data_IF_441027682336
#
_entry.id   IF_441027682336
#
_cell.length_a   1.000
_cell.length_b   1.000
_cell.length_c   1.000
_cell.angle_alpha   90.00
_cell.angle_beta   90.00
_cell.angle_gamma   90.00
#
_symmetry.space_group_name_H-M   'P 1'
#
loop_
_entity.id
_entity.type
_entity.pdbx_description
1 polymer ?
#
# COMPACT_ATOMS: atom_id res chain seq x y z
N UNK A 1 -23.41 -12.85 -14.31
CA UNK A 1 -21.99 -12.53 -13.99
C UNK A 1 -21.33 -12.04 -12.11
N UNK A 2 -21.35 -13.04 -11.60
CA UNK A 2 -20.72 -12.75 -10.16
C UNK A 2 -20.04 -11.57 -10.55
N UNK A 3 -19.53 -10.29 -9.98
CA UNK A 3 -19.05 -9.77 -9.72
C UNK A 3 -17.63 -9.95 -8.31
N UNK A 4 -17.40 -11.18 -8.21
CA UNK A 4 -16.63 -11.65 -7.18
C UNK A 4 -15.53 -10.20 -7.03
N UNK A 5 -15.79 -9.10 -6.09
CA UNK A 5 -14.66 -8.36 -6.23
C UNK A 5 -13.79 -9.38 -4.91
N UNK A 6 -12.85 -9.50 -5.22
CA UNK A 6 -11.41 -10.21 -4.69
C UNK A 6 -10.95 -8.99 -3.40
N UNK A 7 -11.06 -9.12 -2.57
CA UNK A 7 -10.88 -8.29 -1.85
C UNK A 7 -9.23 -7.79 -1.83
N UNK A 8 -8.67 -6.62 -2.08
CA UNK A 8 -7.46 -6.08 -1.90
C UNK A 8 -6.18 -6.72 -1.42
N UNK A 9 -6.73 -6.88 0.03
CA UNK A 9 -6.02 -7.59 0.68
C UNK A 9 -5.87 -9.29 0.64
N UNK A 10 -6.83 -9.38 -0.33
CA UNK A 10 -6.35 -11.01 -0.58
C UNK A 10 -5.45 -11.23 -2.15
N UNK A 11 -5.27 -9.48 -2.78
CA UNK A 11 -4.07 -9.82 -3.75
C UNK A 11 -2.69 -9.97 -3.13
N UNK A 12 -1.90 -10.87 -3.57
CA UNK A 12 -0.72 -11.31 -3.56
C UNK A 12 0.08 -10.17 -4.09
N UNK A 13 0.58 -9.15 -3.88
CA UNK A 13 1.09 -8.33 -5.17
C UNK A 13 2.39 -8.39 -4.65
N UNK A 14 3.09 -9.33 -5.64
CA UNK A 14 4.59 -10.12 -5.64
C UNK A 14 5.42 -8.44 -6.11
N UNK A 15 5.80 -8.05 -5.54
CA UNK A 15 6.80 -6.92 -6.15
C UNK A 15 8.41 -7.51 -6.21
N UNK A 16 8.64 -6.80 -7.49
CA UNK A 16 9.92 -8.01 -7.81
C UNK A 16 10.96 -6.95 -7.46
N UNK A 17 10.75 -5.91 -7.40
CA UNK A 17 11.69 -4.28 -7.76
C UNK A 17 11.24 -3.58 -5.88
N UNK A 18 12.17 -2.99 -5.18
CA UNK A 18 12.12 -1.80 -4.71
C UNK A 18 11.69 -0.97 -5.10
N UNK A 19 11.90 -0.20 -6.30
CA UNK A 19 10.95 0.48 -7.41
C UNK A 19 9.63 0.49 -7.71
N UNK A 20 9.03 -1.01 -7.50
CA UNK A 20 7.46 -1.01 -7.84
C UNK A 20 7.08 -0.69 -6.38
N UNK A 21 7.69 -1.15 -5.27
CA UNK A 21 6.76 -0.74 -3.57
C UNK A 21 6.95 0.88 -3.44
N UNK A 22 7.89 1.45 -3.78
CA UNK A 22 8.36 2.72 -3.50
C UNK A 22 7.15 3.48 -4.71
N UNK A 23 6.40 2.66 -5.66
CA UNK A 23 5.50 3.87 -6.51
C UNK A 23 3.82 3.59 -5.51
N UNK A 24 3.97 2.00 -5.24
CA UNK A 24 2.46 1.87 -4.60
C UNK A 24 2.56 2.87 -3.23
N UNK A 25 3.46 2.84 -2.62
CA UNK A 25 3.89 2.99 -1.41
C UNK A 25 3.38 4.87 -1.60
N UNK A 26 4.08 5.37 -2.69
CA UNK A 26 4.08 7.16 -2.86
C UNK A 26 2.49 7.52 -3.19
N UNK A 27 1.49 6.48 -3.98
CA UNK A 27 -0.09 6.66 -4.29
C UNK A 27 -0.21 6.82 -2.63
N UNK A 28 -0.27 5.83 -2.09
CA UNK A 28 -1.28 5.84 -1.05
C UNK A 28 -0.64 6.64 0.27
N UNK A 29 0.16 7.24 0.29
CA UNK A 29 0.83 8.18 0.77
C UNK A 29 0.19 9.48 0.57
N UNK A 30 0.50 9.84 -0.81
CA UNK A 30 0.26 11.07 -1.26
C UNK A 30 -1.51 11.63 -1.33
N UNK A 31 -2.74 10.17 -1.15
CA UNK A 31 -4.23 9.93 -1.00
C UNK A 31 -4.15 10.40 0.89
N UNK A 32 -3.85 9.49 1.57
CA UNK A 32 -4.01 9.82 3.22
C UNK A 32 -3.31 11.59 3.21
N UNK A 33 -2.29 11.70 2.58
CA UNK A 33 -2.38 13.68 2.94
C UNK A 33 -3.34 14.40 2.70
N UNK A 34 -3.93 13.88 2.25
CA UNK A 34 -5.53 15.03 1.24
C UNK A 34 -6.82 14.52 2.30
N UNK A 35 -6.18 13.39 3.17
CA UNK A 35 -7.63 13.09 3.94
C UNK A 35 -7.25 13.46 5.33
N UNK A 36 -8.14 13.75 6.24
CA UNK A 36 -8.57 13.91 8.03
C UNK A 36 -8.38 12.59 8.36
N UNK A 37 -7.31 12.65 9.75
CA UNK A 37 -7.03 11.51 10.56
C UNK A 37 -7.98 10.15 11.01
N UNK A 38 -9.44 11.48 10.84
CA UNK A 38 -10.45 11.03 12.14
C UNK A 38 -11.42 10.08 10.78
N UNK A 39 -11.43 10.77 9.26
CA UNK A 39 -11.91 9.87 8.28
C UNK A 39 -12.22 8.56 8.22
N UNK A 40 -13.09 8.07 7.98
CA UNK A 40 -13.29 6.62 7.44
C UNK A 40 -11.52 5.92 6.27
N UNK A 41 -12.12 7.02 5.43
CA UNK A 41 -11.28 6.60 4.46
C UNK A 41 -9.92 6.52 5.14
N UNK A 42 -9.19 7.60 5.66
CA UNK A 42 -7.83 7.67 6.50
C UNK A 42 -7.88 6.50 7.37
N UNK A 43 -8.86 5.92 8.00
CA UNK A 43 -8.81 4.86 8.93
C UNK A 43 -8.00 3.24 7.79
N UNK A 44 -9.40 3.65 6.80
CA UNK A 44 -9.24 1.99 6.13
C UNK A 44 -7.86 1.74 5.00
N UNK A 45 -7.06 3.69 4.66
CA UNK A 45 -5.94 3.40 4.02
C UNK A 45 -4.72 3.30 4.56
N UNK A 46 -4.73 3.75 6.34
CA UNK A 46 -3.62 3.96 7.25
C UNK A 46 -2.75 3.05 7.47
N UNK A 47 -3.58 1.76 7.48
CA UNK A 47 -3.32 -0.08 7.78
C UNK A 47 -2.48 -0.51 6.25
N UNK A 48 -3.03 0.37 5.46
CA UNK A 48 -2.32 -0.50 3.70
C UNK A 48 -1.14 0.66 3.64
N UNK A 49 -1.19 1.95 4.18
CA UNK A 49 0.24 2.38 4.10
C UNK A 49 1.54 1.97 4.71
N UNK A 50 1.18 1.44 6.31
CA UNK A 50 2.38 0.94 7.01
C UNK A 50 2.65 -0.10 6.37
N UNK A 51 1.71 -1.21 5.43
CA UNK A 51 2.25 -2.25 5.28
C UNK A 51 3.09 -2.24 3.73
N UNK A 52 3.07 -1.44 3.22
CA UNK A 52 4.04 -0.95 2.07
C UNK A 52 5.05 0.17 2.06
N UNK A 53 5.21 0.82 3.45
CA UNK A 53 6.58 1.53 4.37
C UNK A 53 7.32 0.13 4.13
N UNK A 54 6.66 -1.01 5.63
CA UNK A 54 7.50 -1.89 5.83
C UNK A 54 8.15 -3.08 4.68
N UNK A 55 7.14 -3.24 3.61
CA UNK A 55 7.86 -3.72 2.31
C UNK A 55 8.88 -3.29 1.53
N UNK A 56 8.47 -1.94 1.49
CA UNK A 56 9.72 -0.69 0.57
C UNK A 56 11.14 -1.05 1.57
N UNK A 57 10.78 -1.18 3.05
CA UNK A 57 12.41 -0.77 3.82
C UNK A 57 12.80 -2.05 3.50
N UNK A 58 12.01 -3.18 3.43
CA UNK A 58 12.80 -4.66 3.29
C UNK A 58 13.65 -4.71 2.04
N UNK A 59 12.70 -4.07 1.01
CA UNK A 59 12.95 -4.77 -0.51
C UNK A 59 14.23 -3.47 -0.66
N UNK A 60 14.37 -2.46 -0.31
CA UNK A 60 15.72 -1.67 -0.47
C UNK A 60 16.11 -2.14 0.45
N UNK A 61 16.66 -2.56 1.58
CA UNK A 61 17.57 -3.46 2.15
C UNK A 61 18.04 -4.84 1.70
N UNK A 62 17.24 -5.37 0.88
CA UNK A 62 17.66 -6.63 -0.15
C UNK A 62 18.72 -6.35 -1.46
N UNK A 63 18.37 -5.21 -1.74
CA UNK A 63 18.92 -4.38 -3.38
C UNK A 63 20.79 -4.03 -3.16
N UNK A 64 21.60 -3.64 -1.48
CA UNK A 64 22.24 -2.83 -1.39
C UNK A 64 23.09 -4.30 -0.97
#
# INVERSE_FOLDING_TARGET
MNNVATPIHSVSVDLSHSSEARELFMIVKGRLSCLSESSPEFEFLYPIYQQFLEATILLESLEE
#
